data_IF_723753032545
#
_entry.id   IF_723753032545
#
_cell.length_a   1.000
_cell.length_b   1.000
_cell.length_c   1.000
_cell.angle_alpha   90.00
_cell.angle_beta   90.00
_cell.angle_gamma   90.00
#
_symmetry.space_group_name_H-M   'P 1'
#
loop_
_entity.id
_entity.type
_entity.pdbx_description
1 polymer ?
#
# COMPACT_ATOMS: atom_id res chain seq x y z
N UNK A 1 -27.56 30.45 -28.82
CA UNK A 1 -27.23 29.37 -29.13
C UNK A 1 -26.23 28.77 -28.74
N UNK A 2 -25.25 29.22 -29.87
CA UNK A 2 -23.58 28.99 -29.57
C UNK A 2 -23.48 29.86 -28.60
N UNK A 3 -23.53 30.73 -27.65
CA UNK A 3 -22.87 31.01 -26.44
C UNK A 3 -23.50 29.78 -25.29
N UNK A 4 -24.60 29.57 -25.20
CA UNK A 4 -24.79 28.72 -24.23
C UNK A 4 -24.29 27.18 -24.54
N UNK A 5 -24.47 26.98 -25.93
CA UNK A 5 -23.39 25.54 -25.79
C UNK A 5 -22.23 25.76 -25.70
N UNK A 6 -21.05 26.59 -25.83
CA UNK A 6 -20.25 27.32 -25.41
C UNK A 6 -19.94 27.17 -24.08
N UNK A 7 -20.71 27.91 -23.24
CA UNK A 7 -20.86 27.88 -21.73
C UNK A 7 -21.14 26.67 -21.23
N UNK A 8 -22.01 25.83 -21.41
CA UNK A 8 -22.21 24.11 -21.30
C UNK A 8 -20.96 23.12 -21.53
N UNK A 9 -20.24 23.53 -22.67
CA UNK A 9 -19.16 22.72 -22.56
C UNK A 9 -17.98 23.15 -21.79
N UNK A 10 -17.85 24.67 -21.42
CA UNK A 10 -17.08 24.91 -20.22
C UNK A 10 -17.05 24.50 -19.37
N UNK A 11 -18.39 24.66 -18.94
CA UNK A 11 -18.94 23.64 -17.45
C UNK A 11 -18.12 22.50 -17.14
N UNK A 12 -18.51 21.17 -17.97
CA UNK A 12 -18.31 19.94 -18.02
C UNK A 12 -17.54 19.80 -18.10
N UNK A 13 -16.23 20.48 -18.80
CA UNK A 13 -14.33 20.40 -19.02
C UNK A 13 -14.19 21.12 -17.80
N UNK A 14 -14.47 21.66 -17.19
CA UNK A 14 -14.44 22.17 -15.55
C UNK A 14 -14.70 21.15 -14.34
N UNK A 15 -15.71 20.49 -14.70
CA UNK A 15 -16.26 19.21 -14.01
C UNK A 15 -15.33 18.02 -13.77
N UNK A 16 -14.93 17.65 -15.15
CA UNK A 16 -14.49 16.48 -15.68
C UNK A 16 -12.59 17.07 -15.07
N UNK A 17 -11.90 17.92 -15.44
CA UNK A 17 -11.17 18.43 -14.79
C UNK A 17 -10.91 18.09 -13.23
N UNK A 18 -12.06 18.41 -12.53
CA UNK A 18 -11.89 18.60 -10.98
C UNK A 18 -12.71 17.02 -10.77
N UNK A 19 -12.96 16.29 -11.61
CA UNK A 19 -13.14 14.99 -10.93
C UNK A 19 -12.16 14.12 -11.32
N UNK A 20 -11.48 14.43 -12.28
CA UNK A 20 -9.73 13.82 -12.78
C UNK A 20 -8.35 14.36 -11.87
N UNK A 21 -8.68 15.47 -11.56
CA UNK A 21 -7.81 15.90 -10.68
C UNK A 21 -7.92 15.34 -8.87
N UNK A 22 -9.61 15.06 -8.77
CA UNK A 22 -9.78 14.08 -7.60
C UNK A 22 -8.97 13.22 -7.30
N UNK A 23 -9.79 12.33 -8.32
CA UNK A 23 -9.38 11.35 -8.62
C UNK A 23 -7.51 11.03 -8.61
N UNK A 24 -6.92 11.54 -9.45
CA UNK A 24 -5.50 12.34 -9.28
C UNK A 24 -4.43 12.65 -8.07
N UNK A 25 -5.73 13.22 -6.96
CA UNK A 25 -5.04 13.26 -6.07
C UNK A 25 -3.99 12.50 -4.97
N UNK A 26 -4.28 11.52 -5.68
CA UNK A 26 -3.15 10.33 -4.59
C UNK A 26 -1.84 10.51 -5.68
N UNK A 27 -1.61 11.37 -6.53
CA UNK A 27 -0.49 11.57 -7.27
C UNK A 27 0.43 12.69 -5.85
N UNK A 28 -0.23 13.71 -5.47
CA UNK A 28 0.04 14.80 -4.87
C UNK A 28 0.80 14.46 -3.23
N UNK A 29 0.53 12.97 -3.08
CA UNK A 29 1.03 11.97 -2.42
C UNK A 29 2.39 11.64 -2.24
N UNK A 30 2.41 11.24 -3.79
CA UNK A 30 3.88 11.00 -4.32
C UNK A 30 4.65 11.88 -4.56
N UNK A 31 3.96 12.83 -4.85
CA UNK A 31 5.55 14.39 -5.47
C UNK A 31 6.04 14.41 -4.18
N UNK A 32 5.82 14.41 -2.60
CA UNK A 32 6.23 14.84 -1.53
C UNK A 32 7.15 13.42 -1.11
N UNK A 33 6.74 12.57 -1.48
CA UNK A 33 8.06 11.09 -1.44
C UNK A 33 8.97 11.10 -1.95
N UNK A 34 8.39 11.35 -3.86
CA UNK A 34 9.52 11.15 -4.55
C UNK A 34 10.44 12.75 -5.25
N UNK A 35 10.56 13.38 -4.34
CA UNK A 35 11.22 14.94 -5.18
C UNK A 35 12.42 14.72 -4.08
N UNK A 36 12.45 14.03 -2.89
CA UNK A 36 13.09 14.54 -1.70
C UNK A 36 14.88 14.47 -2.01
N UNK A 37 15.59 15.60 -2.08
CA UNK A 37 16.67 15.89 -1.84
C UNK A 37 17.72 14.85 -1.45
N UNK A 38 17.26 14.71 -0.12
CA UNK A 38 18.40 13.35 1.01
C UNK A 38 17.02 12.82 1.51
N UNK A 39 17.75 11.49 1.23
CA UNK A 39 16.54 10.40 1.90
C UNK A 39 16.11 10.39 3.26
N UNK A 40 15.06 10.13 3.24
CA UNK A 40 14.79 10.17 5.33
C UNK A 40 15.52 8.63 5.64
N UNK A 41 16.23 8.81 6.79
CA UNK A 41 16.66 7.49 7.56
C UNK A 41 15.35 6.46 7.29
N UNK A 42 15.99 5.17 7.83
CA UNK A 42 15.11 4.01 7.58
C UNK A 42 14.25 4.07 9.11
N UNK A 43 13.15 3.95 8.98
CA UNK A 43 12.66 3.47 10.33
C UNK A 43 12.80 2.39 10.85
N UNK A 44 13.16 2.12 12.32
CA UNK A 44 13.08 1.17 12.92
C UNK A 44 11.88 0.76 13.60
N UNK A 45 11.12 -0.88 14.24
CA UNK A 45 9.92 -0.84 14.82
C UNK A 45 9.98 -0.15 16.45
N UNK A 46 10.62 0.19 16.09
CA UNK A 46 10.91 1.05 17.94
C UNK A 46 10.21 2.35 17.46
N UNK A 47 10.29 2.96 16.40
CA UNK A 47 9.31 3.87 15.30
C UNK A 47 7.91 4.02 15.48
N UNK A 48 7.49 2.65 15.22
CA UNK A 48 6.39 2.27 14.83
C UNK A 48 5.40 2.15 15.99
N UNK A 49 6.08 1.30 17.06
CA UNK A 49 5.53 1.46 18.07
C UNK A 49 4.80 2.78 18.88
N UNK A 50 6.26 3.46 18.65
CA UNK A 50 5.74 4.79 19.52
C UNK A 50 4.69 5.65 18.22
N UNK A 51 4.97 5.50 17.34
CA UNK A 51 3.75 5.85 16.46
C UNK A 51 2.48 5.48 16.71
N UNK A 52 2.60 3.62 17.15
CA UNK A 52 1.16 3.48 17.38
C UNK A 52 0.77 3.85 19.16
N UNK A 53 1.55 4.42 19.82
CA UNK A 53 1.12 4.63 20.99
C UNK A 53 0.87 5.89 20.96
N UNK A 54 1.49 6.79 20.14
CA UNK A 54 1.00 8.49 20.12
C UNK A 54 -0.47 8.94 19.61
N UNK A 55 -0.66 7.73 18.40
CA UNK A 55 -1.96 8.54 17.74
C UNK A 55 -3.15 7.26 17.77
N UNK A 56 -4.46 8.37 18.52
CA UNK A 56 -4.94 7.10 18.63
C UNK A 56 -5.95 6.80 17.97
N UNK A 57 -6.08 7.16 16.42
CA UNK A 57 -6.84 7.14 15.33
C UNK A 57 -5.91 6.44 14.33
N UNK A 58 -4.94 6.72 14.13
CA UNK A 58 -4.13 6.06 12.92
C UNK A 58 -3.00 5.12 13.72
N UNK A 59 -2.70 4.96 14.98
CA UNK A 59 -1.68 4.21 15.05
C UNK A 59 -2.50 2.78 15.57
N UNK A 60 -3.87 2.21 15.83
CA UNK A 60 -4.20 1.43 15.61
C UNK A 60 -4.51 0.43 14.00
N UNK A 61 -4.64 1.77 13.07
CA UNK A 61 -4.80 1.31 11.30
C UNK A 61 -3.52 0.75 11.36
N UNK A 62 -2.26 1.93 11.57
CA UNK A 62 -1.28 0.92 11.25
C UNK A 62 -0.61 -0.33 11.58
N UNK A 63 -1.26 -0.58 13.05
CA UNK A 63 -1.20 -1.34 13.38
C UNK A 63 -1.68 -2.99 12.83
N UNK A 64 -3.09 -2.64 12.10
CA UNK A 64 -3.82 -3.68 11.90
C UNK A 64 -2.87 -3.84 10.15
N UNK A 65 -2.73 -2.68 9.52
CA UNK A 65 -1.85 -2.88 8.55
C UNK A 65 -0.51 -3.84 8.41
N UNK A 66 0.28 -3.80 9.56
CA UNK A 66 1.54 -4.24 9.79
C UNK A 66 0.81 -5.92 9.97
N UNK A 67 0.24 -6.59 10.95
CA UNK A 67 -0.40 -7.58 11.25
C UNK A 67 -0.86 -8.19 9.89
N UNK A 68 -1.68 -7.88 8.97
CA UNK A 68 -2.26 -7.90 7.72
C UNK A 68 -0.95 -8.70 7.05
N UNK A 69 0.13 -7.64 6.87
CA UNK A 69 1.41 -8.32 5.77
C UNK A 69 2.26 -10.04 6.45
N UNK A 70 1.79 -10.23 7.76
CA UNK A 70 2.08 -11.62 8.10
C UNK A 70 1.29 -12.57 7.43
N UNK A 71 -0.17 -12.35 7.00
CA UNK A 71 -1.06 -13.21 6.63
C UNK A 71 -0.26 -13.23 4.60
N UNK A 72 -0.53 -11.99 4.38
CA UNK A 72 0.02 -11.98 3.16
C UNK A 72 1.23 -12.78 3.05
N UNK A 73 2.37 -12.54 3.61
CA UNK A 73 3.76 -13.72 3.69
C UNK A 73 3.29 -15.02 4.24
N UNK A 74 2.48 -15.75 4.97
CA UNK A 74 2.40 -16.71 4.88
C UNK A 74 1.45 -17.26 3.78
N UNK A 75 0.48 -16.90 3.24
CA UNK A 75 0.01 -17.00 2.15
C UNK A 75 0.99 -17.15 0.59
N UNK A 76 2.06 -16.42 0.92
CA UNK A 76 3.17 -16.54 -0.53
C UNK A 76 3.69 -17.40 0.10
N UNK A 77 4.19 -17.85 1.22
CA UNK A 77 4.91 -18.77 1.58
C UNK A 77 3.99 -20.07 1.34
N UNK A 78 3.01 -20.64 2.01
CA UNK A 78 2.25 -21.59 1.33
C UNK A 78 2.20 -21.92 0.11
N UNK A 79 1.84 -20.65 -0.04
CA UNK A 79 1.56 -20.64 -2.05
C UNK A 79 2.71 -20.95 -3.07
N UNK A 80 4.19 -20.70 -2.34
CA UNK A 80 5.15 -20.79 -3.17
C UNK A 80 5.80 -22.58 -2.58
N UNK A 81 5.80 -22.94 -1.53
CA UNK A 81 5.43 -24.55 -1.24
C UNK A 81 4.77 -25.53 -1.74
N UNK A 82 3.39 -24.70 -1.99
CA UNK A 82 2.40 -25.95 -2.56
C UNK A 82 2.44 -26.28 -4.38
N UNK A 83 2.93 -25.28 -4.88
CA UNK A 83 3.37 -25.24 -6.44
C UNK A 83 4.27 -25.41 -6.63
N UNK A 84 5.38 -24.92 -5.81
CA UNK A 84 7.14 -25.04 -5.96
C UNK A 84 6.88 -27.16 -5.85
N UNK A 85 6.16 -27.34 -4.29
CA UNK A 85 6.29 -28.75 -4.55
C UNK A 85 5.79 -29.54 -5.22
N UNK A 86 4.76 -29.23 -5.70
CA UNK A 86 4.01 -29.89 -7.34
C UNK A 86 5.08 -29.98 -8.54
N UNK A 87 5.79 -28.86 -8.63
CA UNK A 87 6.44 -29.18 -9.80
C UNK A 87 7.93 -29.26 -9.74
N UNK A 88 8.24 -29.39 -8.59
CA UNK A 88 9.41 -30.29 -8.06
C UNK A 88 9.38 -31.39 -8.52
N UNK A 89 7.75 -32.21 -7.77
CA UNK A 89 7.77 -33.59 -8.14
C UNK A 89 7.12 -34.05 -9.39
N UNK A 90 6.86 -33.29 -10.45
CA UNK A 90 6.23 -33.40 -11.54
C UNK A 90 7.52 -32.97 -12.77
N UNK A 91 7.21 -32.02 -12.88
CA UNK A 91 8.12 -30.94 -14.17
C UNK A 91 9.57 -31.67 -14.34
N UNK A 92 10.58 -31.83 -12.81
CA UNK A 92 11.36 -32.37 -12.73
C UNK A 92 12.32 -31.08 -13.44
N UNK A 93 11.89 -29.74 -14.05
CA UNK A 93 12.59 -28.61 -14.67
C UNK A 93 13.25 -27.61 -14.09
N UNK A 94 14.18 -27.25 -13.55
CA UNK A 94 14.49 -26.15 -12.70
C UNK A 94 13.78 -24.56 -12.95
N UNK A 95 13.80 -24.54 -14.20
CA UNK A 95 12.62 -23.57 -14.96
C UNK A 95 11.48 -22.98 -14.39
N UNK A 96 10.68 -24.74 -14.72
CA UNK A 96 9.30 -24.72 -14.47
C UNK A 96 8.99 -24.70 -12.72
N UNK A 97 10.27 -24.91 -12.06
CA UNK A 97 9.95 -24.98 -10.45
C UNK A 97 10.14 -23.63 -10.17
N UNK A 98 11.27 -22.83 -10.45
CA UNK A 98 11.30 -21.52 -10.27
C UNK A 98 9.98 -20.46 -10.66
N UNK A 99 9.42 -20.94 -11.96
CA UNK A 99 8.28 -20.09 -12.45
C UNK A 99 6.75 -20.61 -11.61
N UNK A 100 6.90 -21.91 -11.27
CA UNK A 100 5.46 -22.63 -10.41
C UNK A 100 5.61 -21.78 -8.92
N UNK A 101 7.10 -21.90 -8.18
CA UNK A 101 6.84 -21.03 -7.13
C UNK A 101 6.81 -19.70 -6.79
N UNK A 102 6.81 -19.06 -7.83
CA UNK A 102 7.16 -17.54 -8.19
C UNK A 102 5.08 -17.03 -8.43
N UNK A 103 4.66 -18.53 -9.04
CA UNK A 103 3.43 -18.02 -9.00
C UNK A 103 2.80 -18.32 -8.05
N UNK A 104 3.19 -19.06 -7.36
CA UNK A 104 2.69 -19.83 -6.34
C UNK A 104 2.48 -18.52 -5.06
N UNK A 105 3.78 -17.87 -5.02
CA UNK A 105 3.95 -16.81 -4.05
C UNK A 105 3.14 -15.95 -4.23
N UNK A 106 2.58 -15.45 -5.83
CA UNK A 106 1.99 -14.25 -6.07
C UNK A 106 0.29 -14.71 -5.37
N UNK A 107 0.17 -15.89 -6.10
CA UNK A 107 -1.18 -16.31 -5.90
C UNK A 107 -1.85 -16.77 -4.36
N UNK A 108 -0.72 -17.15 -3.31
CA UNK A 108 -0.71 -17.47 -2.14
C UNK A 108 -0.70 -16.05 -1.32
N UNK A 109 0.10 -15.19 -1.99
CA UNK A 109 0.08 -13.24 -1.29
C UNK A 109 -0.85 -12.51 -1.43
N UNK A 110 -1.77 -12.71 -2.34
CA UNK A 110 -3.13 -12.06 -2.64
C UNK A 110 -4.08 -13.06 -1.63
N UNK A 111 -4.16 -14.31 -2.09
CA UNK A 111 -5.29 -14.95 -1.44
C UNK A 111 -5.28 -14.64 0.42
N UNK A 112 -3.89 -14.60 0.78
CA UNK A 112 -3.57 -14.43 2.20
C UNK A 112 -3.95 -12.72 2.69
N UNK A 113 -3.63 -11.74 1.53
CA UNK A 113 -3.76 -10.42 1.76
C UNK A 113 -5.65 -10.51 2.07
N UNK A 114 -6.34 -11.03 0.79
CA UNK A 114 -7.85 -11.00 1.19
C UNK A 114 -8.56 -11.54 2.69
N UNK A 115 -7.61 -12.46 3.01
CA UNK A 115 -8.04 -13.47 4.41
C UNK A 115 -8.11 -12.57 5.17
N UNK A 116 -6.89 -11.46 5.60
CA UNK A 116 -6.26 -10.17 6.12
C UNK A 116 -7.23 -9.19 6.13
N UNK A 117 -7.83 -9.03 4.71
CA UNK A 117 -8.86 -8.12 4.72
C UNK A 117 -10.23 -8.12 5.20
N UNK A 118 -10.62 -9.42 5.21
CA UNK A 118 -11.86 -9.76 6.00
C UNK A 118 -11.36 -9.81 7.66
N UNK A 119 -10.40 -10.56 8.59
CA UNK A 119 -10.17 -10.98 9.56
C UNK A 119 -10.02 -9.34 10.24
N UNK A 120 -9.15 -8.55 9.24
CA UNK A 120 -9.06 -6.91 10.07
C UNK A 120 -9.64 -5.93 10.08
N UNK A 121 -11.14 -6.11 9.25
CA UNK A 121 -11.39 -5.08 8.57
C UNK A 121 -11.09 -4.26 7.83
N UNK A 122 -9.94 -4.28 7.16
CA UNK A 122 -9.14 -3.50 6.47
C UNK A 122 -10.16 -2.61 5.39
N UNK A 123 -10.82 -3.03 4.70
CA UNK A 123 -11.98 -2.52 3.70
C UNK A 123 -12.60 -1.16 4.71
N UNK A 124 -12.68 -0.90 5.95
CA UNK A 124 -13.22 0.05 6.45
C UNK A 124 -12.05 1.21 7.39
N UNK A 125 -11.06 0.70 6.48
CA UNK A 125 -9.63 1.65 6.88
C UNK A 125 -9.16 2.35 5.97
N UNK A 126 -8.44 3.78 5.88
CA UNK A 126 -7.58 3.73 5.18
C UNK A 126 -6.29 3.76 5.42
N UNK A 127 -6.18 3.21 4.36
CA UNK A 127 -4.49 2.24 4.31
C UNK A 127 -3.91 3.12 4.12
N UNK A 128 -4.36 4.08 3.05
CA UNK A 128 -3.18 4.95 2.28
C UNK A 128 -2.80 6.17 3.48
N UNK A 129 -3.70 6.59 4.02
CA UNK A 129 -4.04 7.97 5.11
C UNK A 129 -3.47 6.90 6.33
N UNK A 130 -3.24 6.10 6.67
CA UNK A 130 -2.46 5.62 8.09
C UNK A 130 -1.17 5.77 7.67
N UNK A 131 -0.56 4.87 6.74
CA UNK A 131 0.98 5.10 5.94
C UNK A 131 1.11 6.26 5.89
N UNK A 132 0.52 7.24 5.32
CA UNK A 132 0.91 8.50 5.24
C UNK A 132 1.19 9.74 6.81
N UNK A 133 0.36 9.27 7.61
CA UNK A 133 0.51 10.37 8.59
C UNK A 133 1.91 9.57 9.40
N UNK A 134 1.80 8.25 9.44
CA UNK A 134 2.90 8.00 9.85
C UNK A 134 3.85 8.19 9.52
N UNK A 135 4.41 8.62 7.92
CA UNK A 135 5.93 9.27 6.97
C UNK A 135 5.39 10.93 7.75
N UNK A 136 4.26 11.33 7.92
CA UNK A 136 4.16 12.62 8.47
C UNK A 136 4.90 13.03 9.62
N UNK A 137 4.41 11.83 10.73
CA UNK A 137 5.19 12.13 12.20
C UNK A 137 6.98 11.38 12.33
N UNK A 138 6.94 10.65 11.43
CA UNK A 138 8.62 10.09 11.34
C UNK A 138 9.61 11.38 10.33
N UNK A 139 8.79 12.04 9.60
CA UNK A 139 9.58 13.19 9.47
C UNK A 139 9.67 14.33 10.10
N UNK A 140 8.53 15.06 10.96
CA UNK A 140 8.88 15.70 12.04
C UNK A 140 9.45 15.14 13.68
N UNK A 141 9.41 13.97 13.40
CA UNK A 141 10.50 13.43 14.90
C UNK A 141 11.79 13.91 13.83
N UNK A 142 12.36 12.61 12.95
CA UNK A 142 13.75 13.14 12.40
C UNK A 142 14.40 14.64 12.13
N UNK A 143 13.28 15.58 11.95
CA UNK A 143 13.58 16.89 11.78
C UNK A 143 14.38 17.50 13.34
N UNK A 144 13.34 17.24 14.14
CA UNK A 144 13.10 17.62 15.37
C UNK A 144 14.36 17.21 16.10
N UNK A 145 14.87 15.84 15.91
CA UNK A 145 16.23 15.40 16.56
C UNK A 145 17.73 16.16 15.58
N UNK A 146 17.10 16.74 14.60
CA UNK A 146 18.58 17.37 13.81
C UNK A 146 18.28 19.12 14.44
N UNK A 147 17.61 19.54 15.47
CA UNK A 147 18.14 20.72 16.24
C UNK A 147 18.47 20.47 17.72
#
# INVERSE_FOLDING_TARGET
>A
MADEALGFAKRHFEDLKEHWKRNFSFLDYYKKTLGRREPLPKWTDADVDEFIASDPIYGPQLKALRESRTFALAGAALGAAHLGGISLKYSKSPHGVVIATGFGALCGGIFGSEVAEHWYQLYKIDKQGANLRFLYWWEDKTRGSHQ
#
